data_IF_581764625551
#
_entry.id   IF_581764625551
#
_cell.length_a   1.000
_cell.length_b   1.000
_cell.length_c   1.000
_cell.angle_alpha   90.00
_cell.angle_beta   90.00
_cell.angle_gamma   90.00
#
_symmetry.space_group_name_H-M   'P 1'
#
loop_
_entity.id
_entity.type
_entity.pdbx_description
1 polymer ?
#
# COMPACT_ATOMS: atom_id res chain seq x y z
N UNK A 1 23.34 6.15 -11.80
CA UNK A 1 22.69 6.17 -10.75
C UNK A 1 22.19 5.11 -10.20
N UNK A 2 22.94 4.68 -9.01
CA UNK A 2 22.72 3.78 -7.82
C UNK A 2 21.42 4.11 -7.02
N UNK A 3 20.19 3.80 -7.72
CA UNK A 3 19.27 4.12 -6.29
C UNK A 3 19.16 3.89 -5.40
N UNK A 4 19.43 2.29 -5.06
CA UNK A 4 19.71 1.50 -3.61
C UNK A 4 20.67 2.45 -2.69
N UNK A 5 21.99 3.01 -3.37
CA UNK A 5 22.86 3.58 -2.70
C UNK A 5 21.95 5.10 -2.20
N UNK A 6 21.33 5.67 -3.11
CA UNK A 6 20.69 6.87 -2.75
C UNK A 6 19.61 6.52 -1.31
N UNK A 7 19.21 5.80 -1.14
CA UNK A 7 18.09 5.21 -0.31
C UNK A 7 18.50 5.07 0.79
N UNK A 8 19.47 4.65 1.19
CA UNK A 8 20.40 4.16 2.17
C UNK A 8 20.99 5.39 2.34
N UNK A 9 21.30 6.29 2.03
CA UNK A 9 22.38 7.91 2.65
C UNK A 9 20.64 8.49 3.03
N UNK A 10 19.66 8.53 2.47
CA UNK A 10 18.74 9.33 2.89
C UNK A 10 18.49 8.62 4.33
N UNK A 11 18.50 7.34 4.87
CA UNK A 11 18.01 6.92 5.71
C UNK A 11 17.20 5.71 5.87
N UNK A 12 17.05 5.50 4.35
CA UNK A 12 15.51 4.35 4.28
C UNK A 12 16.12 2.87 4.73
N UNK A 13 15.45 2.60 6.04
CA UNK A 13 15.76 1.08 6.85
C UNK A 13 15.71 -0.27 6.23
N UNK A 14 14.46 -0.05 4.70
CA UNK A 14 14.52 -1.50 4.11
C UNK A 14 14.42 -0.78 2.87
N UNK A 15 15.51 -0.77 1.64
CA UNK A 15 15.62 -0.89 0.43
C UNK A 15 14.62 -2.25 -0.42
N UNK A 16 13.84 -1.96 -0.80
CA UNK A 16 13.20 -3.05 -2.02
C UNK A 16 13.27 -2.62 -3.43
N UNK A 17 14.07 -2.28 -3.79
CA UNK A 17 14.63 -2.21 -5.40
C UNK A 17 15.06 -3.05 -5.96
N UNK A 18 14.08 -4.11 -7.20
CA UNK A 18 14.63 -5.27 -7.37
C UNK A 18 15.64 -4.93 -8.80
N UNK A 19 16.75 -6.30 -8.98
CA UNK A 19 17.36 -5.79 -10.08
C UNK A 19 16.36 -5.84 -11.18
N UNK A 20 16.93 -4.33 -12.49
CA UNK A 20 16.20 -4.55 -13.28
C UNK A 20 17.06 -4.78 -14.77
N UNK A 21 16.51 -5.55 -15.27
CA UNK A 21 17.46 -6.39 -16.68
C UNK A 21 18.40 -7.07 -16.42
N UNK A 22 18.79 -7.44 -16.94
CA UNK A 22 19.92 -8.74 -17.53
C UNK A 22 19.50 -9.98 -16.97
N UNK A 23 21.01 -10.67 -16.05
CA UNK A 23 20.98 -11.66 -15.31
C UNK A 23 21.39 -11.21 -14.20
N UNK A 24 20.82 -11.96 -12.83
CA UNK A 24 20.90 -11.53 -11.64
C UNK A 24 22.21 -12.57 -11.18
N UNK A 25 22.87 -11.32 -10.48
CA UNK A 25 24.18 -11.87 -9.83
C UNK A 25 23.44 -13.29 -8.71
N UNK A 26 24.09 -14.37 -8.26
CA UNK A 26 23.62 -15.38 -7.18
C UNK A 26 23.53 -14.48 -5.60
N UNK A 27 24.35 -13.45 -5.67
CA UNK A 27 24.23 -12.41 -4.35
C UNK A 27 22.59 -11.65 -3.99
N UNK A 28 22.40 -11.43 -5.57
CA UNK A 28 21.08 -10.71 -5.51
C UNK A 28 20.12 -11.27 -5.42
N UNK A 29 20.53 -12.44 -6.26
CA UNK A 29 19.01 -13.79 -6.17
C UNK A 29 18.57 -13.74 -5.08
N UNK A 30 20.18 -13.95 -4.14
CA UNK A 30 20.04 -14.95 -2.70
C UNK A 30 19.17 -13.49 -2.07
N UNK A 31 19.49 -12.42 -1.74
CA UNK A 31 18.83 -10.76 -1.20
C UNK A 31 17.35 -10.81 -1.71
N UNK A 32 17.24 -10.70 -3.12
CA UNK A 32 15.74 -10.56 -3.14
C UNK A 32 14.61 -11.56 -3.04
N UNK A 33 15.03 -12.99 -2.04
CA UNK A 33 14.51 -14.08 -2.07
C UNK A 33 14.31 -13.96 -0.26
N UNK A 34 14.88 -13.50 -0.06
CA UNK A 34 14.86 -12.50 1.94
C UNK A 34 13.45 -12.18 2.39
N UNK A 35 13.26 -12.88 3.29
CA UNK A 35 11.91 -12.45 4.18
C UNK A 35 12.01 -10.85 3.81
N UNK A 36 12.45 -10.34 4.00
CA UNK A 36 12.60 -9.04 4.37
C UNK A 36 12.08 -8.00 3.06
N UNK A 37 13.09 -8.20 2.00
CA UNK A 37 12.90 -7.98 0.66
C UNK A 37 11.31 -8.24 0.10
N UNK A 38 10.50 -9.37 0.46
CA UNK A 38 9.38 -9.71 -0.13
C UNK A 38 8.67 -8.96 1.04
N UNK A 39 8.71 -8.47 2.05
CA UNK A 39 8.02 -7.68 2.56
C UNK A 39 8.13 -6.26 2.35
N UNK A 40 9.04 -5.69 2.06
CA UNK A 40 8.79 -4.62 1.10
C UNK A 40 8.25 -4.50 -0.09
N UNK A 41 8.52 -5.73 -1.13
CA UNK A 41 7.61 -5.50 -2.43
C UNK A 41 6.04 -6.02 -1.77
N UNK A 42 5.75 -6.29 -1.22
CA UNK A 42 4.41 -6.66 -0.92
C UNK A 42 3.77 -5.33 -0.36
N UNK A 43 4.38 -4.50 0.16
CA UNK A 43 4.09 -3.32 0.94
C UNK A 43 4.09 -2.34 -0.25
N UNK A 44 4.88 -2.07 -1.17
CA UNK A 44 4.90 -1.68 -1.98
C UNK A 44 3.97 -1.89 -2.86
N UNK A 45 3.54 -3.05 -3.65
CA UNK A 45 2.08 -3.18 -4.32
C UNK A 45 1.63 -3.03 -3.44
N UNK A 46 0.62 -3.11 -2.40
CA UNK A 46 0.05 -2.54 -1.54
C UNK A 46 -0.70 -1.04 -1.34
N UNK A 47 0.80 -0.30 -1.66
CA UNK A 47 0.34 1.31 -1.73
C UNK A 47 -0.13 1.23 -3.62
N UNK A 48 0.26 0.64 -4.27
CA UNK A 48 0.07 0.47 -5.94
C UNK A 48 -1.79 0.39 -5.83
N UNK A 49 -2.30 -0.75 -5.02
CA UNK A 49 -3.29 -1.41 -5.45
C UNK A 49 -4.34 -0.40 -4.36
N UNK A 50 -3.55 0.44 -3.13
CA UNK A 50 -4.70 1.45 -2.83
C UNK A 50 -4.97 2.65 -3.54
N UNK A 51 -3.60 3.02 -4.53
CA UNK A 51 -3.83 4.74 -5.96
C UNK A 51 -4.66 3.51 -7.09
N UNK A 52 -5.14 2.50 -6.92
CA UNK A 52 -5.88 1.98 -7.86
C UNK A 52 -7.34 2.19 -7.46
N UNK A 53 -7.13 1.63 -6.53
CA UNK A 53 -8.79 1.64 -6.20
C UNK A 53 -9.20 3.31 -6.18
N UNK A 54 -8.55 4.13 -5.88
CA UNK A 54 -8.74 5.36 -5.63
C UNK A 54 -9.27 5.91 -7.26
N UNK A 55 -8.11 5.47 -8.23
CA UNK A 55 -8.44 6.21 -9.28
C UNK A 55 -9.51 4.97 -10.62
N UNK A 56 -9.32 3.92 -9.86
CA UNK A 56 -10.45 3.11 -10.86
C UNK A 56 -12.09 2.78 -10.04
N UNK A 57 -11.84 2.96 -8.86
CA UNK A 57 -13.02 2.36 -7.67
C UNK A 57 -13.80 3.69 -7.44
N UNK A 58 -12.92 4.85 -6.87
CA UNK A 58 -12.98 6.20 -6.80
C UNK A 58 -13.51 7.25 -7.32
N UNK A 59 -12.91 6.90 -8.84
CA UNK A 59 -13.54 8.25 -9.64
C UNK A 59 -12.11 9.21 -9.09
N UNK A 60 -11.25 8.97 -8.82
CA UNK A 60 -10.07 10.05 -8.53
C UNK A 60 -9.45 10.53 -9.96
N UNK A 61 -9.70 9.53 -11.16
CA UNK A 61 -9.22 9.86 -12.39
C UNK A 61 -10.15 11.23 -13.18
N UNK A 62 -11.55 11.51 -12.36
CA UNK A 62 -12.36 12.60 -12.49
C UNK A 62 -12.34 13.91 -11.82
N UNK A 63 -11.15 14.50 -11.73
CA UNK A 63 -11.34 15.51 -11.23
C UNK A 63 -11.22 16.73 -12.29
N UNK A 64 -12.67 17.40 -11.78
CA UNK A 64 -13.80 18.27 -12.96
C UNK A 64 -13.12 19.99 -11.97
N UNK A 65 -12.73 19.81 -10.51
CA UNK A 65 -11.60 21.12 -10.43
C UNK A 65 -10.15 22.02 -11.46
N UNK A 66 -10.39 22.66 -11.93
CA UNK A 66 -9.89 23.24 -13.05
C UNK A 66 -8.24 23.90 -11.88
N UNK A 67 -6.95 23.97 -12.43
CA UNK A 67 -6.00 24.57 -11.26
C UNK A 67 -5.51 23.82 -10.26
N UNK A 68 -3.94 23.89 -10.03
CA UNK A 68 -2.98 23.04 -9.32
C UNK A 68 -3.72 23.08 -7.71
N UNK A 69 -3.98 24.17 -7.32
CA UNK A 69 -4.50 24.26 -5.81
C UNK A 69 -5.90 22.92 -5.59
N UNK A 70 -6.90 23.50 -6.94
CA UNK A 70 -8.04 22.80 -6.55
C UNK A 70 -7.81 21.66 -6.92
N UNK A 71 -6.77 21.33 -7.82
CA UNK A 71 -6.44 19.63 -7.62
C UNK A 71 -5.81 18.91 -6.78
N UNK A 72 -5.05 19.30 -5.92
CA UNK A 72 -4.64 19.06 -4.86
C UNK A 72 -5.29 18.72 -3.39
N UNK A 73 -6.77 19.78 -3.73
CA UNK A 73 -7.67 19.45 -2.37
C UNK A 73 -8.33 18.41 -2.83
N UNK A 74 -8.47 18.44 -4.47
CA UNK A 74 -9.16 17.41 -4.64
C UNK A 74 -8.59 15.86 -4.46
N UNK A 75 -7.40 15.51 -4.88
CA UNK A 75 -6.69 14.41 -4.00
C UNK A 75 -6.25 14.48 -2.53
N UNK A 76 -6.05 15.15 -1.71
CA UNK A 76 -6.29 15.20 -0.37
C UNK A 76 -7.80 14.85 0.20
N UNK A 77 -9.08 15.50 -0.32
CA UNK A 77 -10.13 14.83 -0.38
C UNK A 77 -10.23 13.34 -0.72
N UNK A 78 -10.06 13.15 -1.45
CA UNK A 78 -10.46 11.55 -2.12
C UNK A 78 -9.37 10.46 -1.43
N UNK A 79 -8.21 10.95 -0.60
CA UNK A 79 -7.55 10.32 0.05
C UNK A 79 -8.12 10.27 1.39
N UNK A 80 -8.54 11.07 1.77
CA UNK A 80 -9.07 11.25 3.36
C UNK A 80 -10.65 10.25 3.44
N UNK A 81 -11.55 10.22 2.00
CA UNK A 81 -12.60 9.74 2.32
C UNK A 81 -12.51 8.38 1.98
N UNK A 82 -11.50 7.83 0.93
CA UNK A 82 -10.81 6.75 1.34
C UNK A 82 -10.90 5.80 2.63
N UNK A 83 -9.55 6.75 3.28
CA UNK A 83 -9.33 6.39 4.77
C UNK A 83 -10.57 6.17 5.13
N UNK A 84 -11.21 6.79 5.80
CA UNK A 84 -12.62 6.78 6.27
C UNK A 84 -13.09 5.61 5.99
N UNK A 85 -13.64 5.31 4.90
CA UNK A 85 -14.75 3.94 4.27
C UNK A 85 -13.48 2.44 4.48
N UNK A 86 -11.95 2.89 4.33
CA UNK A 86 -11.41 1.34 4.80
C UNK A 86 -11.65 1.36 6.54
N UNK A 87 -11.64 2.90 7.08
CA UNK A 87 -11.93 2.03 8.68
C UNK A 87 -12.78 1.79 9.63
N UNK A 88 -14.32 2.36 8.66
CA UNK A 88 -15.32 2.16 8.74
C UNK A 88 -15.78 0.64 8.20
N UNK A 89 -14.92 -0.20 7.42
CA UNK A 89 -15.10 -1.46 6.91
C UNK A 89 -14.52 -2.71 8.03
N UNK A 90 -12.94 -1.54 8.20
CA UNK A 90 -12.33 -2.65 9.32
C UNK A 90 -13.49 -2.32 11.34
N UNK A 91 -13.95 -1.77 11.24
CA UNK A 91 -14.75 -1.65 12.46
C UNK A 91 -15.92 -2.43 12.73
N UNK A 92 -16.49 -2.61 10.66
CA UNK A 92 -17.62 -3.32 10.96
C UNK A 92 -16.97 -4.92 11.07
N UNK A 93 -15.90 -4.72 9.89
CA UNK A 93 -15.68 -6.72 9.98
C UNK A 93 -15.01 -6.95 11.80
N UNK A 94 -14.32 -6.27 12.51
CA UNK A 94 -14.35 -6.53 13.91
C UNK A 94 -15.18 -6.63 15.00
N UNK A 95 -15.98 -6.35 14.85
CA UNK A 95 -17.67 -5.90 15.28
C UNK A 95 -18.26 -7.77 14.84
N UNK A 96 -18.21 -7.88 13.59
CA UNK A 96 -18.62 -9.34 13.43
C UNK A 96 -17.53 -10.74 13.41
N UNK A 97 -16.41 -10.39 13.59
CA UNK A 97 -15.07 -11.23 14.43
C UNK A 97 -15.69 -11.29 15.42
N UNK A 98 -16.16 -10.28 16.36
CA UNK A 98 -16.40 -10.28 17.96
C UNK A 98 -17.81 -10.97 17.68
N UNK A 99 -18.83 -11.19 17.42
CA UNK A 99 -20.05 -11.44 17.64
C UNK A 99 -19.98 -13.21 17.23
N UNK A 100 -18.80 -13.43 16.37
CA UNK A 100 -18.58 -14.84 15.63
C UNK A 100 -18.20 -15.63 17.25
N UNK A 101 -16.97 -15.06 17.63
CA UNK A 101 -16.61 -15.52 18.74
C UNK A 101 -17.47 -15.83 19.87
N UNK A 102 -18.05 -14.59 20.08
CA UNK A 102 -19.32 -15.41 20.67
C UNK A 102 -20.10 -15.86 20.87
N UNK A 103 -20.65 -16.81 19.80
CA UNK A 103 -21.48 -17.63 19.31
C UNK A 103 -21.14 -18.84 19.58
N UNK A 104 -19.72 -19.25 18.77
CA UNK A 104 -18.77 -20.47 18.75
C UNK A 104 -18.50 -20.37 20.69
N UNK A 105 -18.20 -19.92 21.06
CA UNK A 105 -18.41 -20.21 22.84
C UNK A 105 -19.59 -20.98 23.42
N UNK A 106 -20.82 -20.01 22.83
CA UNK A 106 -21.99 -20.16 23.75
C UNK A 106 -22.87 -21.97 23.41
N UNK A 107 -21.81 -22.08 21.75
CA UNK A 107 -22.26 -23.22 21.32
C UNK A 107 -21.87 -24.51 21.53
N UNK A 108 -20.58 -24.26 22.87
CA UNK A 108 -19.50 -25.34 22.80
C UNK A 108 -19.79 -25.42 24.69
#
# INVERSE_FOLDING_TARGET
MDHEKTCKEEGVKQVSIPQRGGQKTPRRQAYEKTPAFKQGQRFRSGIEGRISVLFRGRGMKRCRAKGRERFEVFVGAAVLANNLLRIAALLVEKKKKKKNFHRSKAAA
#
